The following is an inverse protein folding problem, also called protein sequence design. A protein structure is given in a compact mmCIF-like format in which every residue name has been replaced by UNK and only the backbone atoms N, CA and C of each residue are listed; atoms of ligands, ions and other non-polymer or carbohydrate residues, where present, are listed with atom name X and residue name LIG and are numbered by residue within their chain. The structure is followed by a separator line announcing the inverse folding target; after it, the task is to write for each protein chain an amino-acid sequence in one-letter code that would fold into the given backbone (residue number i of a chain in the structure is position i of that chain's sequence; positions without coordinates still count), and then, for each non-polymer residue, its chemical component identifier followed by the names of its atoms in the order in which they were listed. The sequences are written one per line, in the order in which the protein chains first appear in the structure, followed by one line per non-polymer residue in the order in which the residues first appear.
data_IF_315788599519
#
_entry.id   IF_315788599519
#
_cell.length_a   1.000
_cell.length_b   1.000
_cell.length_c   1.000
_cell.angle_alpha   90.00
_cell.angle_beta   90.00
_cell.angle_gamma   90.00
#
_symmetry.space_group_name_H-M   'P 1'
#
loop_
_entity.id
_entity.type
_entity.pdbx_description
1 polymer ?
#
# COMPACT_ATOMS: atom_id res chain seq x y z
N UNK A 1 20.21 -11.47 11.30
CA UNK A 1 19.62 -11.64 9.71
C UNK A 1 18.81 -12.38 9.77
N UNK A 2 16.95 -11.59 9.26
CA UNK A 2 16.09 -12.24 9.19
C UNK A 2 16.07 -13.21 7.61
N UNK A 3 15.44 -14.06 8.24
CA UNK A 3 15.20 -15.47 6.90
C UNK A 3 13.52 -15.36 6.78
N UNK A 4 13.15 -15.19 5.03
CA UNK A 4 11.97 -14.21 4.93
C UNK A 4 11.39 -15.97 4.43
N UNK A 5 10.07 -16.34 4.24
CA UNK A 5 9.42 -16.86 3.28
C UNK A 5 8.58 -16.17 2.14
N UNK A 6 9.20 -15.42 0.82
CA UNK A 6 7.74 -15.29 -0.03
C UNK A 6 6.95 -15.80 -0.45
N UNK A 7 5.76 -14.96 0.01
CA UNK A 7 4.53 -16.27 -0.55
C UNK A 7 3.60 -14.98 -1.32
N UNK A 8 4.09 -15.74 -3.18
CA UNK A 8 3.52 -15.33 -4.20
C UNK A 8 4.71 -14.83 -5.07
N UNK A 9 4.34 -14.51 -6.69
CA UNK A 9 5.44 -14.77 -7.55
C UNK A 9 5.09 -13.96 -8.63
N UNK A 10 4.52 -12.68 -8.25
CA UNK A 10 3.47 -11.88 -9.14
C UNK A 10 4.81 -10.45 -9.21
N UNK A 11 3.81 -9.95 -10.45
CA UNK A 11 4.48 -8.04 -10.33
C UNK A 11 5.38 -7.83 -9.29
N UNK A 12 4.63 -7.64 -7.96
CA UNK A 12 4.54 -7.00 -6.33
C UNK A 12 5.44 -8.06 -5.72
N UNK A 13 5.15 -9.29 -6.07
CA UNK A 13 6.43 -10.04 -5.52
C UNK A 13 8.24 -9.61 -6.43
N UNK A 14 8.33 -9.56 -7.35
CA UNK A 14 9.25 -9.15 -7.85
C UNK A 14 9.95 -7.34 -8.15
N UNK A 15 9.18 -6.56 -6.97
CA UNK A 15 9.60 -5.54 -6.59
C UNK A 15 10.34 -5.83 -4.99
N UNK A 16 9.42 -6.76 -4.56
CA UNK A 16 10.10 -7.40 -3.16
C UNK A 16 11.18 -7.88 -3.02
N UNK A 17 11.65 -8.91 -4.49
CA UNK A 17 12.93 -9.50 -4.44
C UNK A 17 13.71 -8.54 -4.86
N UNK A 18 13.51 -7.43 -5.77
CA UNK A 18 14.87 -6.04 -5.89
C UNK A 18 15.19 -5.36 -4.44
N UNK A 19 13.96 -5.47 -3.95
CA UNK A 19 14.34 -4.43 -2.75
C UNK A 19 14.84 -5.32 -1.95
N UNK A 20 14.91 -6.56 -1.82
CA UNK A 20 15.70 -7.56 -0.93
C UNK A 20 17.31 -7.93 -1.18
N UNK A 21 17.47 -7.54 -2.97
CA UNK A 21 18.80 -8.05 -3.30
C UNK A 21 19.73 -6.57 -3.54
N UNK A 22 18.84 -5.27 -2.79
CA UNK A 22 19.17 -3.69 -2.22
C UNK A 22 20.55 -4.57 -1.46
N UNK A 23 21.94 -3.56 -1.30
CA UNK A 23 22.93 -4.11 -0.24
C UNK A 23 22.33 -3.31 1.44
N UNK A 24 21.06 -2.57 0.95
CA UNK A 24 20.34 -1.67 2.67
C UNK A 24 19.47 -3.28 3.45
N UNK A 25 18.66 -3.68 2.39
CA UNK A 25 17.95 -4.68 2.82
C UNK A 25 18.75 -6.45 3.45
N UNK A 26 19.77 -6.73 2.19
CA UNK A 26 20.63 -7.43 2.68
C UNK A 26 21.59 -7.89 3.81
N UNK A 27 21.47 -6.50 4.28
CA UNK A 27 21.96 -6.53 5.85
C UNK A 27 21.38 -7.04 6.85
N UNK A 28 19.89 -6.99 6.95
CA UNK A 28 18.80 -7.57 7.87
C UNK A 28 18.12 -8.38 7.40
N UNK A 29 18.11 -8.83 6.56
CA UNK A 29 16.93 -10.06 6.19
C UNK A 29 17.42 -10.69 4.55
N UNK A 30 16.92 -11.87 4.49
CA UNK A 30 16.93 -12.54 3.33
C UNK A 30 16.16 -13.50 3.01
N UNK A 31 15.32 -13.63 1.35
CA UNK A 31 14.38 -14.79 1.04
C UNK A 31 15.30 -15.98 1.27
N UNK A 32 14.73 -16.61 1.71
CA UNK A 32 15.18 -18.14 1.99
C UNK A 32 14.06 -19.30 1.02
N UNK A 33 13.12 -19.09 1.02
CA UNK A 33 11.92 -19.94 0.20
C UNK A 33 10.91 -18.76 -0.94
N UNK A 34 10.36 -19.40 -1.68
CA UNK A 34 9.36 -18.85 -2.69
C UNK A 34 8.25 -19.96 -2.39
N UNK A 35 7.03 -19.77 -1.98
CA UNK A 35 5.67 -20.23 -1.70
C UNK A 35 4.83 -19.58 -3.02
N UNK A 36 4.17 -20.56 -3.56
CA UNK A 36 3.23 -19.92 -4.50
C UNK A 36 3.16 -21.32 -5.78
N UNK A 37 2.41 -20.51 -6.97
CA UNK A 37 2.38 -21.06 -8.48
C UNK A 37 3.53 -21.63 -9.34
N UNK A 38 3.94 -22.82 -9.22
CA UNK A 38 5.07 -23.30 -9.84
C UNK A 38 5.66 -22.63 -10.81
N UNK A 39 4.93 -22.05 -12.06
CA UNK A 39 5.20 -21.72 -13.32
C UNK A 39 6.26 -20.37 -13.30
N UNK A 40 5.31 -19.21 -12.12
CA UNK A 40 6.54 -18.57 -11.86
C UNK A 40 7.12 -18.13 -10.55
N UNK A 41 6.35 -18.77 -9.38
CA UNK A 41 7.41 -19.36 -8.23
C UNK A 41 8.82 -20.35 -8.38
N UNK A 42 8.72 -20.87 -9.22
CA UNK A 42 10.25 -21.53 -9.72
C UNK A 42 11.09 -20.35 -10.32
N UNK A 43 10.54 -19.97 -10.89
CA UNK A 43 11.54 -18.97 -11.64
C UNK A 43 12.02 -17.89 -10.82
N UNK A 44 11.22 -17.36 -9.59
CA UNK A 44 11.26 -16.52 -8.60
C UNK A 44 12.05 -16.89 -7.84
N UNK A 45 12.40 -18.17 -7.31
CA UNK A 45 13.07 -19.31 -6.33
C UNK A 45 14.87 -19.36 -7.08
N UNK A 46 14.36 -19.69 -8.26
CA UNK A 46 15.72 -19.67 -8.93
C UNK A 46 16.81 -18.64 -9.46
N UNK A 47 15.72 -17.20 -9.56
CA UNK A 47 16.42 -16.14 -9.35
C UNK A 47 17.18 -16.11 -8.19
N UNK A 48 16.70 -16.02 -7.07
CA UNK A 48 17.20 -15.83 -5.86
C UNK A 48 17.96 -16.39 -5.27
N UNK A 49 18.09 -17.88 -6.01
CA UNK A 49 18.80 -18.76 -5.22
C UNK A 49 18.33 -19.93 -4.08
N UNK A 50 17.12 -19.72 -3.87
CA UNK A 50 16.45 -20.26 -2.93
C UNK A 50 15.49 -21.50 -2.98
N UNK A 51 14.87 -22.20 -2.72
CA UNK A 51 13.88 -23.10 -2.47
C UNK A 51 12.62 -22.88 -3.04
N UNK A 52 11.83 -23.69 -3.87
CA UNK A 52 10.40 -23.33 -4.30
C UNK A 52 9.27 -24.64 -3.55
N UNK A 53 8.10 -24.14 -3.25
CA UNK A 53 7.50 -24.91 -2.53
C UNK A 53 5.91 -24.50 -2.83
N UNK A 54 4.87 -25.57 -2.71
CA UNK A 54 4.12 -24.94 -3.76
C UNK A 54 2.86 -24.68 -2.29
N UNK A 55 3.25 -25.00 -1.22
CA UNK A 55 2.39 -24.62 -0.01
C UNK A 55 3.31 -23.67 1.07
N UNK A 56 3.21 -23.13 2.01
CA UNK A 56 3.42 -22.87 3.44
C UNK A 56 4.33 -24.02 4.14
N UNK A 57 3.24 -24.64 4.02
CA UNK A 57 3.45 -26.21 5.18
C UNK A 57 4.76 -27.04 4.84
N UNK A 58 5.02 -26.98 3.50
CA UNK A 58 5.54 -27.79 2.73
C UNK A 58 7.50 -26.78 2.83
N UNK A 59 7.04 -25.39 2.75
CA UNK A 59 8.34 -24.33 3.41
C UNK A 59 8.55 -24.72 4.56
N UNK A 60 7.89 -24.33 5.62
CA UNK A 60 7.86 -24.99 6.78
C UNK A 60 8.42 -26.26 7.47
N UNK A 61 8.62 -27.29 6.56
CA UNK A 61 9.07 -28.82 7.22
C UNK A 61 10.30 -29.03 6.31
N UNK A 62 10.82 -28.29 5.19
CA UNK A 62 11.98 -28.07 4.72
C UNK A 62 13.38 -27.15 5.28
N UNK A 63 12.66 -25.86 5.05
CA UNK A 63 13.43 -24.58 5.68
C UNK A 63 13.11 -23.92 6.85
N UNK A 64 13.73 -23.41 7.39
CA UNK A 64 13.75 -22.78 8.82
C UNK A 64 13.81 -20.68 8.32
N UNK A 65 12.63 -20.29 8.67
CA UNK A 65 12.61 -19.01 8.14
C UNK A 65 11.88 -18.16 9.80
N UNK A 66 11.84 -16.83 9.38
CA UNK A 66 11.33 -16.38 11.00
C UNK A 66 10.24 -14.99 10.88
N UNK A 67 9.95 -14.76 9.05
CA UNK A 67 9.17 -13.90 8.67
C UNK A 67 8.64 -14.44 7.28
N UNK A 68 7.39 -14.35 6.94
CA UNK A 68 6.55 -14.29 5.51
C UNK A 68 6.66 -12.90 5.10
N UNK A 69 6.47 -12.92 3.71
CA UNK A 69 6.60 -11.77 2.85
C UNK A 69 5.11 -12.22 1.94
N UNK A 70 3.84 -11.11 2.45
CA UNK A 70 2.90 -11.75 1.54
C UNK A 70 2.79 -11.15 0.54
N UNK A 71 3.07 -11.65 -0.80
CA UNK A 71 2.71 -10.77 -1.94
C UNK A 71 1.62 -11.24 -2.98
N UNK A 72 0.76 -12.19 -2.65
CA UNK A 72 -0.85 -13.02 -2.99
C UNK A 72 -1.89 -11.89 -3.62
N UNK A 73 -2.70 -12.33 -4.52
CA UNK A 73 -3.70 -11.77 -4.47
C UNK A 73 -4.51 -11.20 -3.52
N UNK A 74 -4.92 -10.15 -2.82
CA UNK A 74 -5.65 -9.44 -1.34
C UNK A 74 -6.51 -10.81 -1.13
N UNK A 75 -7.59 -11.53 -1.73
CA UNK A 75 -8.31 -12.59 -1.05
C UNK A 75 -7.64 -13.77 -0.41
N UNK A 76 -6.31 -13.98 -0.38
CA UNK A 76 -5.53 -14.75 0.24
C UNK A 76 -4.52 -14.29 1.48
N UNK A 77 -4.37 -12.79 2.10
CA UNK A 77 -4.15 -12.68 2.89
C UNK A 77 -4.29 -12.72 3.68
N UNK A 78 -5.92 -13.27 4.44
CA UNK A 78 -6.20 -14.13 5.63
C UNK A 78 -5.28 -15.24 5.71
N UNK A 79 -5.47 -16.16 4.77
CA UNK A 79 -5.23 -17.22 5.17
C UNK A 79 -3.70 -17.56 5.00
N UNK A 80 -3.21 -16.90 4.53
CA UNK A 80 -1.42 -17.25 4.69
C UNK A 80 -1.34 -16.21 5.96
N UNK A 81 -1.70 -14.66 6.34
CA UNK A 81 -1.30 -14.29 7.81
C UNK A 81 -1.71 -15.24 9.07
N UNK A 82 -3.04 -15.89 9.07
CA UNK A 82 -3.35 -16.43 9.74
C UNK A 82 -2.40 -18.03 9.97
N UNK A 83 -2.29 -18.64 8.77
CA UNK A 83 -0.90 -19.60 8.39
C UNK A 83 0.17 -19.75 9.36
N UNK A 84 0.61 -18.00 8.75
CA UNK A 84 1.72 -17.81 9.31
C UNK A 84 2.00 -17.45 10.87
N UNK A 85 0.93 -17.21 11.04
CA UNK A 85 0.75 -16.49 12.72
C UNK A 85 0.70 -17.77 13.42
N UNK A 86 0.06 -18.83 13.19
CA UNK A 86 0.22 -19.90 14.09
C UNK A 86 1.14 -20.77 13.81
N UNK A 87 2.05 -20.39 13.02
CA UNK A 87 3.46 -20.97 13.21
C UNK A 87 4.37 -20.30 13.71
N UNK A 88 4.14 -19.24 14.47
CA UNK A 88 5.41 -18.36 14.83
C UNK A 88 6.14 -17.35 14.45
N UNK A 89 5.41 -17.45 13.09
CA UNK A 89 6.08 -16.68 11.82
C UNK A 89 6.03 -14.80 12.12
N UNK A 90 6.47 -14.16 11.92
CA UNK A 90 6.19 -12.64 12.26
C UNK A 90 5.62 -12.17 10.39
N UNK A 91 4.64 -11.74 10.09
CA UNK A 91 4.47 -10.95 8.77
C UNK A 91 4.09 -9.55 8.01
N UNK A 92 4.64 -10.07 7.14
CA UNK A 92 4.76 -8.48 6.17
C UNK A 92 4.01 -8.39 5.10
N UNK A 93 2.48 -8.02 4.65
CA UNK A 93 1.53 -8.25 4.19
C UNK A 93 1.37 -7.32 3.41
N UNK A 94 1.25 -7.42 1.58
CA UNK A 94 0.81 -6.23 0.80
C UNK A 94 -0.86 -5.64 0.95
N UNK A 95 -0.79 -4.65 0.73
CA UNK A 95 -1.81 -3.74 0.90
C UNK A 95 -2.68 -4.48 -0.46
N UNK A 96 -4.33 -4.57 -0.31
CA UNK A 96 -5.18 -4.05 1.06
C UNK A 96 -4.52 -5.32 1.29
N UNK A 97 -5.25 -5.12 3.11
CA UNK A 97 -4.77 -5.99 4.17
C UNK A 97 -5.45 -7.34 4.15
N UNK A 98 -6.85 -6.50 4.11
CA UNK A 98 -8.16 -7.39 3.85
C UNK A 98 -9.42 -6.45 3.09
N UNK A 99 -10.47 -7.19 2.26
CA UNK A 99 -11.63 -7.19 2.05
C UNK A 99 -12.51 -6.41 2.62
N UNK A 100 -12.84 -6.94 4.58
CA UNK A 100 -13.49 -6.65 5.02
C UNK A 100 -12.60 -6.38 6.52
N UNK A 101 -13.53 -5.40 7.48
CA UNK A 101 -12.99 -5.85 9.05
C UNK A 101 -12.92 -6.58 9.74
N UNK A 102 -13.81 -7.27 9.55
CA UNK A 102 -13.95 -9.22 10.32
C UNK A 102 -12.37 -9.64 10.00
N UNK A 103 -12.27 -9.68 8.64
CA UNK A 103 -11.10 -10.52 8.08
C UNK A 103 -9.84 -10.13 8.86
N UNK A 104 -9.57 -8.39 8.48
CA UNK A 104 -8.30 -8.00 9.08
C UNK A 104 -8.45 -8.79 10.64
N UNK A 105 -9.18 -8.59 11.78
CA UNK A 105 -9.49 -8.80 12.92
C UNK A 105 -9.07 -9.80 13.23
N UNK A 106 -9.65 -11.02 12.37
CA UNK A 106 -8.84 -12.69 12.69
C UNK A 106 -7.53 -12.94 12.08
N UNK A 107 -6.89 -11.62 11.22
CA UNK A 107 -5.59 -11.97 10.87
C UNK A 107 -4.53 -11.27 12.04
N UNK A 108 -5.13 -10.32 12.62
CA UNK A 108 -4.50 -9.71 13.42
C UNK A 108 -4.82 -10.69 15.14
N UNK A 109 -5.92 -10.87 15.42
CA UNK A 109 -6.01 -11.64 16.22
C UNK A 109 -5.09 -12.80 16.18
N UNK A 110 -4.94 -13.57 15.11
CA UNK A 110 -3.95 -14.64 15.01
C UNK A 110 -2.24 -14.17 15.13
N UNK A 111 -2.25 -12.78 14.97
CA UNK A 111 -0.84 -12.31 15.23
C UNK A 111 -0.32 -12.23 16.47
N UNK A 112 -1.66 -11.34 17.08
CA UNK A 112 -1.53 -10.93 18.75
C UNK A 112 -1.34 -12.46 19.66
N UNK A 113 -2.41 -13.29 19.47
CA UNK A 113 -2.46 -14.54 20.07
C UNK A 113 -0.98 -15.34 20.20
N UNK A 114 -0.33 -15.55 18.60
CA UNK A 114 1.02 -15.76 18.39
C UNK A 114 2.18 -14.85 19.53
N UNK A 115 1.97 -13.59 19.47
CA UNK A 115 3.12 -12.60 19.97
C UNK A 115 3.98 -12.40 18.55
N UNK A 116 3.32 -12.45 17.63
CA UNK A 116 4.35 -11.95 16.14
C UNK A 116 4.04 -10.74 15.55
N UNK A 117 4.76 -9.87 15.28
CA UNK A 117 5.06 -9.17 14.37
C UNK A 117 4.07 -8.66 13.08
N UNK A 118 3.22 -7.53 13.07
CA UNK A 118 2.47 -7.91 11.69
C UNK A 118 2.60 -6.49 11.25
N UNK A 119 3.00 -6.36 9.71
CA UNK A 119 2.77 -4.86 9.22
C UNK A 119 2.82 -5.02 8.06
N UNK A 120 1.60 -4.03 7.36
CA UNK A 120 0.80 -3.97 6.18
C UNK A 120 1.68 -3.01 5.59
N UNK A 121 2.46 -3.43 4.29
CA UNK A 121 2.90 -3.11 3.16
C UNK A 121 2.13 -1.61 2.39
N UNK A 122 2.73 -0.06 2.86
CA UNK A 122 2.10 0.87 2.74
C UNK A 122 3.43 2.07 2.46
N UNK A 123 3.62 1.29 1.17
CA UNK A 123 4.80 2.11 0.50
C UNK A 123 5.10 3.27 0.01
N UNK A 124 3.37 4.24 0.23
CA UNK A 124 3.75 5.68 -0.56
C UNK A 124 4.03 6.34 0.72
N UNK A 125 3.97 5.48 2.55
CA UNK A 125 4.52 6.40 3.50
C UNK A 125 6.41 6.23 3.82
N UNK A 126 6.95 5.71 2.88
CA UNK A 126 8.60 5.49 2.51
C UNK A 126 9.10 5.91 0.89
N UNK A 127 8.03 6.08 -0.02
CA UNK A 127 8.91 6.87 -1.41
C UNK A 127 8.90 8.71 -1.05
N UNK A 128 10.20 8.96 -1.00
CA UNK A 128 10.52 10.06 -0.66
C UNK A 128 9.68 11.69 -1.40
N UNK A 129 9.38 11.67 -2.30
CA UNK A 129 7.99 12.56 -2.79
C UNK A 129 6.99 12.47 -2.08
N UNK A 130 6.59 11.16 -1.35
CA UNK A 130 5.26 10.97 -0.72
C UNK A 130 5.58 11.81 1.07
N UNK A 131 6.85 10.93 1.35
CA UNK A 131 7.47 11.26 2.53
C UNK A 131 7.45 12.83 2.78
N UNK A 132 8.76 13.58 2.07
CA UNK A 132 8.85 15.14 1.84
C UNK A 132 7.42 15.79 2.00
N UNK A 133 6.42 15.36 1.47
CA UNK A 133 5.18 16.31 1.13
C UNK A 133 4.38 15.88 3.09
N UNK A 134 4.53 14.56 3.23
CA UNK A 134 3.72 14.60 4.63
C UNK A 134 4.62 15.24 5.30
N UNK A 135 6.59 15.16 5.46
CA UNK A 135 7.09 15.79 6.53
C UNK A 135 6.42 17.53 6.53
N UNK A 136 6.68 18.48 5.16
CA UNK A 136 6.26 19.40 5.20
C UNK A 136 5.32 19.98 5.80
N UNK A 137 3.74 18.99 5.49
CA UNK A 137 2.58 18.88 6.32
C UNK A 137 2.69 19.21 7.96
N UNK A 138 3.48 18.55 8.41
CA UNK A 138 3.80 17.73 9.92
C UNK A 138 4.53 19.05 10.23
N UNK A 139 5.68 19.19 9.34
CA UNK A 139 6.59 20.44 10.23
C UNK A 139 5.53 22.41 10.50
N UNK A 140 4.50 22.18 10.00
CA UNK A 140 3.71 23.00 9.59
C UNK A 140 3.98 24.17 9.03
N UNK A 141 5.05 23.89 8.21
CA UNK A 141 5.22 25.35 6.41
C UNK A 141 4.45 25.67 6.14
N UNK A 142 3.22 24.54 5.81
CA UNK A 142 1.97 25.47 4.90
C UNK A 142 0.66 25.94 5.94
N UNK A 143 1.08 25.93 7.44
CA UNK A 143 0.04 26.29 8.55
C UNK A 143 -0.99 25.26 8.38
N UNK A 144 -2.15 25.60 8.94
CA UNK A 144 -3.32 25.04 8.85
C UNK A 144 -4.16 24.50 7.46
N UNK A 145 -3.86 23.22 7.25
CA UNK A 145 -4.06 22.88 6.03
C UNK A 145 -6.13 23.07 5.48
N UNK A 146 -6.20 23.50 4.83
CA UNK A 146 -7.77 23.32 4.34
C UNK A 146 -8.19 22.32 3.31
N UNK A 147 -7.35 21.95 2.29
CA UNK A 147 -7.72 20.88 1.30
C UNK A 147 -6.60 20.05 1.12
N UNK A 148 -6.94 19.01 0.58
CA UNK A 148 -5.93 17.95 0.39
C UNK A 148 -6.58 16.95 -1.04
N UNK A 149 -5.81 17.67 -1.79
CA UNK A 149 -6.63 16.25 -3.10
C UNK A 149 -5.58 15.13 -3.83
N UNK A 150 -5.95 14.59 -3.72
CA UNK A 150 -4.72 13.38 -4.22
C UNK A 150 -5.78 12.86 -5.66
N UNK A 151 -5.23 12.32 -6.75
CA UNK A 151 -5.19 11.50 -7.56
C UNK A 151 -4.47 9.91 -8.23
N UNK A 152 -4.94 9.24 -8.38
CA UNK A 152 -4.23 8.46 -9.04
C UNK A 152 -4.89 7.62 -9.93
N UNK A 153 -4.34 7.83 -11.06
CA UNK A 153 -4.82 7.48 -12.57
C UNK A 153 -3.99 6.00 -13.12
N UNK A 154 -4.84 4.77 -13.42
CA UNK A 154 -4.07 4.10 -14.03
C UNK A 154 -5.35 3.27 -15.35
N UNK A 155 -4.42 2.94 -15.59
CA UNK A 155 -5.05 1.40 -16.47
C UNK A 155 -5.10 -0.01 -15.99
N UNK A 156 -6.33 -0.60 -16.61
CA UNK A 156 -6.34 -1.90 -15.80
C UNK A 156 -4.99 -2.60 -15.72
N UNK A 157 -4.52 -3.25 -14.68
CA UNK A 157 -3.72 -4.18 -15.10
C UNK A 157 -3.33 -5.41 -15.96
N UNK A 158 -2.51 -5.60 -16.64
CA UNK A 158 -2.72 -6.76 -17.74
C UNK A 158 -2.37 -7.87 -17.22
N UNK A 159 -1.22 -7.53 -16.35
CA UNK A 159 -0.56 -8.82 -15.49
C UNK A 159 -1.16 -10.58 -14.60
N UNK A 160 -2.57 -9.54 -14.15
CA UNK A 160 -3.68 -10.42 -13.60
C UNK A 160 -5.31 -10.13 -13.22
N UNK A 161 -6.02 -11.29 -13.73
CA UNK A 161 -7.46 -11.30 -13.63
C UNK A 161 -8.16 -11.20 -12.96
N UNK A 162 -7.63 -11.57 -11.91
CA UNK A 162 -8.49 -11.89 -10.33
C UNK A 162 -8.78 -10.06 -9.58
N UNK A 163 -8.24 -9.20 -10.56
CA UNK A 163 -8.40 -7.84 -9.93
C UNK A 163 -9.64 -7.43 -11.12
N UNK A 164 -10.45 -7.79 -11.55
CA UNK A 164 -11.62 -7.84 -12.12
C UNK A 164 -12.63 -8.63 -11.51
N UNK A 165 -12.84 -9.58 -10.37
CA UNK A 165 -13.76 -9.74 -9.43
C UNK A 165 -13.88 -9.04 -8.44
N UNK A 166 -14.74 -8.37 -8.04
CA UNK A 166 -14.92 -7.38 -7.03
C UNK A 166 -14.92 -8.17 -5.67
N UNK A 167 -15.25 -9.82 -5.33
CA UNK A 167 -14.98 -10.68 -4.16
C UNK A 167 -13.65 -10.86 -3.81
N UNK A 168 -12.32 -10.92 -5.23
CA UNK A 168 -11.11 -10.95 -4.80
C UNK A 168 -10.40 -10.06 -4.72
N UNK A 169 -10.89 -8.35 -5.33
CA UNK A 169 -9.98 -7.59 -5.52
C UNK A 169 -10.54 -6.64 -4.57
N UNK A 170 -11.97 -5.90 -4.09
CA UNK A 170 -12.50 -5.46 -4.53
C UNK A 170 -12.68 -3.83 -4.94
N UNK A 171 -12.17 -4.01 -6.67
CA UNK A 171 -11.63 -2.87 -7.52
C UNK A 171 -11.12 -2.20 -7.09
N UNK A 172 -10.85 -0.85 -7.93
CA UNK A 172 -9.99 0.60 -7.53
C UNK A 172 -10.30 0.85 -6.60
N UNK A 173 -11.16 0.91 -5.55
CA UNK A 173 -11.62 1.83 -4.29
C UNK A 173 -10.28 0.95 -3.29
N UNK A 174 -10.29 -0.61 -3.74
CA UNK A 174 -9.30 -0.96 -2.35
C UNK A 174 -8.26 -1.52 -3.05
N UNK A 175 -7.65 -1.20 -4.19
CA UNK A 175 -6.31 -1.51 -5.17
C UNK A 175 -5.52 -0.70 -4.97
N UNK A 176 -6.13 0.87 -5.71
CA UNK A 176 -5.85 1.89 -5.62
C UNK A 176 -5.65 3.03 -4.85
N UNK A 177 -7.62 3.56 -4.76
CA UNK A 177 -7.67 4.47 -3.65
C UNK A 177 -7.08 4.47 -1.96
N UNK A 178 -6.71 3.13 -1.70
CA UNK A 178 -6.11 2.70 -0.65
C UNK A 178 -5.01 3.21 -0.08
N UNK A 179 -3.96 3.35 -0.99
CA UNK A 179 -2.97 4.28 -1.14
C UNK A 179 -3.04 5.35 -0.72
N UNK A 180 -3.61 6.19 -1.69
CA UNK A 180 -3.91 8.30 -1.00
C UNK A 180 -4.69 7.95 0.42
N UNK A 181 -5.63 7.19 1.03
CA UNK A 181 -6.53 7.24 1.87
C UNK A 181 -5.69 6.99 3.28
N UNK A 182 -4.75 6.01 2.81
CA UNK A 182 -3.42 5.83 3.72
C UNK A 182 -2.82 6.72 4.09
N UNK A 183 -2.04 7.25 3.18
CA UNK A 183 -0.77 8.17 3.43
C UNK A 183 -1.77 9.60 3.90
N UNK A 184 -3.09 10.12 3.58
CA UNK A 184 -3.88 11.06 4.01
C UNK A 184 -3.89 10.53 5.54
N UNK A 185 -4.28 9.75 6.08
CA UNK A 185 -4.55 8.88 7.37
C UNK A 185 -3.68 9.00 8.47
N UNK A 186 -1.94 8.49 7.59
CA UNK A 186 -1.19 8.80 8.55
C UNK A 186 -0.90 9.91 8.63
N UNK A 187 -1.11 11.29 8.24
CA UNK A 187 -1.17 12.64 8.43
C UNK A 187 -2.18 13.29 9.24
N UNK A 188 -3.53 13.31 9.19
CA UNK A 188 -4.58 13.19 9.62
C UNK A 188 -5.31 12.90 10.37
N UNK A 189 -4.82 11.36 10.87
CA UNK A 189 -5.76 10.39 11.82
C UNK A 189 -7.07 9.77 10.75
N UNK A 190 -8.40 9.59 11.57
CA UNK A 190 -9.41 9.35 11.18
C UNK A 190 -10.10 10.36 10.94
N UNK A 191 -11.01 10.58 9.98
CA UNK A 191 -11.87 11.31 9.33
C UNK A 191 -12.77 11.30 10.05
N UNK A 192 -14.15 12.54 10.28
CA UNK A 192 -15.38 12.14 10.80
C UNK A 192 -16.47 11.46 10.11
N UNK A 193 -16.43 11.39 8.67
CA UNK A 193 -17.20 11.08 7.65
C UNK A 193 -16.66 10.88 6.30
N UNK A 194 -17.49 9.61 5.43
CA UNK A 194 -16.94 9.80 4.47
C UNK A 194 -18.30 9.54 3.19
N UNK A 195 -17.85 10.49 2.26
CA UNK A 195 -18.65 10.65 0.59
C UNK A 195 -18.07 9.85 -0.40
N UNK A 196 -18.39 9.31 -1.17
CA UNK A 196 -17.99 8.28 -2.49
C UNK A 196 -18.93 8.76 -3.59
N UNK A 197 -18.50 8.85 -4.65
CA UNK A 197 -18.95 8.55 -5.94
C UNK A 197 -17.94 8.10 -6.66
N UNK A 198 -18.90 7.04 -8.07
CA UNK A 198 -17.80 6.62 -9.02
C UNK A 198 -18.80 5.91 -10.30
N UNK A 199 -17.68 5.25 -10.67
CA UNK A 199 -18.40 4.21 -12.10
C UNK A 199 -18.12 2.76 -11.73
N UNK A 200 -18.85 2.02 -11.89
CA UNK A 200 -19.09 0.60 -11.56
C UNK A 200 -18.63 0.23 -13.29
N UNK A 201 -17.91 -1.03 -13.12
CA UNK A 201 -16.74 -1.22 -14.13
C UNK A 201 -18.27 -2.19 -14.72
N UNK A 202 -17.81 -3.01 -16.05
CA UNK A 202 -18.75 -4.41 -16.51
C UNK A 202 -18.26 -5.54 -15.45
N UNK A 203 -17.55 -5.63 -14.88
CA UNK A 203 -16.68 -6.54 -13.87
C UNK A 203 -17.79 -6.56 -12.30
N UNK A 204 -18.38 -5.19 -12.50
CA UNK A 204 -19.10 -5.09 -10.97
C UNK A 204 -18.05 -4.33 -9.97
N UNK A 205 -17.10 -3.89 -10.56
CA UNK A 205 -16.13 -3.61 -9.41
C UNK A 205 -16.13 -1.86 -9.39
N UNK A 206 -15.96 -1.12 -8.38
CA UNK A 206 -16.07 -0.16 -8.33
C UNK A 206 -14.20 0.32 -8.64
N UNK A 207 -14.21 0.56 -10.11
CA UNK A 207 -12.89 0.94 -10.59
C UNK A 207 -12.25 2.37 -10.79
N UNK A 208 -13.48 3.37 -10.83
CA UNK A 208 -13.52 4.66 -11.04
C UNK A 208 -13.94 5.75 -9.73
N UNK A 209 -13.22 5.65 -9.04
CA UNK A 209 -14.00 6.63 -7.51
C UNK A 209 -13.46 8.09 -7.39
N UNK A 210 -14.09 8.51 -6.68
CA UNK A 210 -13.73 9.87 -6.28
C UNK A 210 -14.16 9.82 -4.70
N UNK A 211 -13.57 9.68 -3.53
CA UNK A 211 -13.24 10.05 -2.11
C UNK A 211 -13.27 10.81 -1.50
N UNK A 212 -14.34 11.69 -0.74
CA UNK A 212 -14.29 12.38 0.00
C UNK A 212 -13.92 12.49 1.41
N UNK A 213 -13.29 13.18 2.15
CA UNK A 213 -13.10 12.62 3.76
C UNK A 213 -13.29 13.91 4.09
N UNK A 214 -14.15 13.93 5.64
CA UNK A 214 -13.97 15.20 6.57
C UNK A 214 -13.58 15.21 7.81
N UNK A 215 -13.08 16.46 8.28
CA UNK A 215 -12.55 16.31 9.81
C UNK A 215 -13.50 17.70 9.94
N UNK A 216 -13.20 18.07 11.07
CA UNK A 216 -13.80 19.54 11.79
C UNK A 216 -12.95 20.56 10.83
N UNK A 217 -11.96 20.66 10.65
CA UNK A 217 -11.12 22.11 9.93
C UNK A 217 -10.59 21.67 8.96
N UNK A 218 -10.53 20.46 8.37
CA UNK A 218 -10.01 20.56 7.11
C UNK A 218 -11.23 19.14 6.24
N UNK A 219 -10.51 19.15 5.01
CA UNK A 219 -11.48 18.00 3.78
C UNK A 219 -10.04 17.69 3.06
N UNK A 220 -10.13 16.36 2.49
CA UNK A 220 -9.42 15.64 1.38
C UNK A 220 -10.40 15.15 0.46
N UNK A 221 -9.94 15.07 -0.99
CA UNK A 221 -10.49 14.08 -2.12
C UNK A 221 -9.41 13.34 -2.62
N UNK A 222 -9.92 12.23 -2.52
CA UNK A 222 -8.81 10.78 -3.45
C UNK A 222 -9.89 10.62 -4.90
N UNK A 223 -9.12 11.00 -5.73
CA UNK A 223 -10.08 10.32 -6.99
C UNK A 223 -8.77 8.92 -7.80
N UNK A 224 -9.40 7.92 -7.86
CA UNK A 224 -8.44 6.62 -8.16
C UNK A 224 -9.63 6.44 -9.39
N UNK A 225 -8.36 5.30 -10.62
CA UNK A 225 -8.80 5.13 -11.73
C UNK A 225 -7.90 3.61 -11.93
N UNK A 226 -8.54 2.52 -12.29
CA UNK A 226 -7.96 1.69 -13.09
C UNK A 226 -8.59 1.20 -14.30
N UNK A 227 -9.34 2.34 -15.24
CA UNK A 227 -10.02 2.00 -16.17
C UNK A 227 -9.48 3.61 -17.23
N UNK A 228 -8.45 3.88 -17.00
CA UNK A 228 -7.94 4.72 -17.76
C UNK A 228 -7.87 4.30 -19.37
N UNK A 229 -8.52 4.54 -20.20
CA UNK A 229 -8.35 4.06 -21.78
C UNK A 229 -7.08 4.31 -22.46
N UNK A 230 -6.59 3.46 -23.58
CA UNK A 230 -5.68 3.72 -24.28
C UNK A 230 -4.37 3.52 -23.16
N UNK A 231 -3.17 4.06 -23.51
CA UNK A 231 -1.74 3.83 -22.85
C UNK A 231 -2.10 5.42 -22.28
N UNK A 232 -2.57 5.59 -21.66
CA UNK A 232 -2.74 6.39 -20.39
C UNK A 232 -1.67 6.35 -19.57
N UNK A 233 -1.03 7.14 -19.25
CA UNK A 233 0.19 7.22 -18.08
C UNK A 233 -0.40 6.67 -16.59
N UNK A 234 -0.12 6.20 -16.07
CA UNK A 234 0.06 6.16 -14.77
C UNK A 234 0.59 7.43 -13.75
N UNK A 235 -0.60 8.11 -13.40
CA UNK A 235 -0.68 9.69 -13.27
C UNK A 235 -0.67 9.74 -11.36
N UNK A 236 0.22 10.19 -10.81
CA UNK A 236 -0.32 10.09 -8.93
C UNK A 236 -0.24 12.04 -9.07
N UNK A 237 -1.10 12.38 -8.38
CA UNK A 237 -1.29 13.93 -8.18
C UNK A 237 -1.99 14.36 -7.31
N UNK A 238 -0.66 15.07 -6.25
CA UNK A 238 -1.03 15.78 -5.09
C UNK A 238 -1.29 16.93 -5.22
N UNK A 239 -2.28 17.56 -4.92
CA UNK A 239 -2.55 19.43 -4.43
C UNK A 239 -2.93 19.39 -2.90
N UNK A 240 -2.37 19.92 -1.84
CA UNK A 240 -2.17 20.41 -0.59
C UNK A 240 -2.24 21.61 -0.50
N UNK A 241 -3.34 22.38 0.02
CA UNK A 241 -3.55 23.64 0.38
C UNK A 241 -3.67 24.10 1.91
N UNK A 242 -2.97 24.86 2.31
CA UNK A 242 -2.47 25.22 3.73
C UNK A 242 -2.86 27.01 3.54
N UNK A 243 -3.17 27.65 4.79
CA UNK A 243 -2.82 29.17 5.28
C UNK A 243 -1.19 30.01 4.89
N UNK A 244 -0.32 29.24 4.94
CA UNK A 244 0.78 29.48 4.81
C UNK A 244 1.32 29.32 3.50
N UNK A 245 0.86 28.33 2.59
CA UNK A 245 1.44 27.79 1.11
C UNK A 245 0.72 26.55 0.73
N UNK A 246 1.18 26.37 -0.35
CA UNK A 246 0.57 25.25 -0.62
C UNK A 246 1.82 24.60 -1.67
N UNK A 247 1.12 23.07 -2.13
CA UNK A 247 2.46 22.16 -2.37
C UNK A 247 1.12 21.45 -3.94
N UNK A 248 2.04 21.32 -5.00
CA UNK A 248 1.76 21.10 -6.08
C UNK A 248 2.35 20.11 -6.96
N UNK A 249 2.39 18.68 -6.69
CA UNK A 249 3.05 17.17 -7.01
C UNK A 249 2.44 16.50 -8.59
N UNK A 250 2.94 16.28 -9.30
CA UNK A 250 2.74 15.61 -9.97
C UNK A 250 3.75 14.72 -10.68
N UNK A 251 3.50 13.19 -10.68
CA UNK A 251 4.60 12.28 -11.08
C UNK A 251 3.62 11.59 -12.06
N UNK A 252 4.36 10.91 -13.56
CA UNK A 252 3.81 10.23 -14.33
C UNK A 252 5.00 9.02 -15.15
N UNK A 253 4.10 8.13 -14.93
CA UNK A 253 4.90 7.12 -15.74
C UNK A 253 4.02 6.45 -16.49
N UNK A 254 4.79 5.74 -17.67
CA UNK A 254 4.34 5.22 -19.05
C UNK A 254 3.23 3.81 -18.22
N UNK A 255 2.42 3.74 -19.37
CA UNK A 255 1.66 2.79 -19.31
C UNK A 255 2.04 1.86 -18.46
N UNK A 256 1.25 0.96 -17.62
CA UNK A 256 1.22 -0.17 -16.66
C UNK A 256 2.68 0.16 -15.82
N UNK A 257 2.85 1.55 -15.49
CA UNK A 257 3.97 1.45 -14.71
C UNK A 257 5.81 1.46 -15.70
N UNK A 258 5.33 0.99 -16.49
CA UNK A 258 6.58 1.13 -17.52
C UNK A 258 6.83 2.23 -18.00
N UNK A 259 8.50 2.32 -18.41
CA UNK A 259 9.35 3.41 -19.04
C UNK A 259 9.78 4.32 -17.63
N UNK A 260 10.44 5.66 -18.10
CA UNK A 260 10.75 6.60 -17.57
C UNK A 260 9.76 7.63 -16.48
N UNK A 261 10.08 7.76 -15.78
CA UNK A 261 9.19 8.73 -14.70
C UNK A 261 9.64 10.02 -14.82
N UNK A 262 8.46 10.93 -14.60
CA UNK A 262 9.08 12.26 -14.92
C UNK A 262 7.60 12.85 -13.45
N UNK A 263 8.36 14.12 -13.08
CA UNK A 263 7.87 14.05 -11.63
C UNK A 263 8.39 15.82 -12.01
N UNK A 264 6.87 16.42 -11.64
CA UNK A 264 7.31 17.97 -11.38
C UNK A 264 6.79 18.34 -10.07
N UNK A 265 7.16 19.23 -9.59
CA UNK A 265 6.79 19.27 -7.98
C UNK A 265 6.93 20.46 -7.38
N UNK A 266 6.57 21.23 -6.61
CA UNK A 266 6.58 22.63 -5.94
C UNK A 266 6.10 22.99 -4.89
N UNK A 267 6.53 23.81 -4.35
CA UNK A 267 5.99 24.57 -2.83
C UNK A 267 5.73 25.76 -3.25
N UNK A 268 4.99 26.29 -3.03
CA UNK A 268 4.23 27.51 -2.97
C UNK A 268 3.65 28.02 -1.72
N UNK A 269 4.80 29.02 -1.02
CA UNK A 269 4.99 29.99 0.22
C UNK A 269 4.08 30.74 -0.38
N UNK A 270 3.16 31.67 1.24
CA UNK A 270 2.66 32.97 0.70
C UNK A 270 3.30 33.95 0.29
N UNK A 271 3.51 34.68 -1.10
CA UNK A 271 4.20 35.90 -1.08
C UNK A 271 5.37 35.40 -1.88
N UNK A 272 5.83 33.95 -2.10
CA UNK A 272 6.52 33.68 -3.41
C UNK A 272 5.82 32.91 -4.52
N UNK A 273 7.13 33.11 -5.26
CA UNK A 273 6.28 32.79 -6.93
C UNK A 273 6.88 31.47 -6.83
N UNK A 274 6.74 30.57 -5.99
CA UNK A 274 7.15 29.19 -5.57
C UNK A 274 8.39 28.89 -6.22
N UNK A 275 9.16 27.48 -5.46
CA UNK A 275 10.37 26.93 -5.67
C UNK A 275 10.18 25.59 -5.89
N UNK A 276 11.11 24.98 -6.17
CA UNK A 276 11.78 23.26 -6.54
C UNK A 276 11.08 22.40 -5.44
N UNK A 277 10.56 21.28 -5.09
CA UNK A 277 9.65 20.55 -4.33
C UNK A 277 10.44 19.40 -4.54
N UNK A 278 11.55 19.00 -4.98
CA UNK A 278 11.65 17.35 -5.44
C UNK A 278 12.32 16.79 -4.35
N UNK A 279 12.18 15.80 -4.40
CA UNK A 279 12.74 14.97 -2.80
C UNK A 279 14.01 14.05 -3.84
N UNK A 280 14.72 13.55 -3.06
CA UNK A 280 16.07 12.65 -3.43
C UNK A 280 15.09 11.46 -3.57
N UNK A 281 15.95 10.92 -5.17
CA UNK A 281 15.03 9.24 -5.23
C UNK A 281 15.57 8.54 -4.36
N UNK A 282 14.59 7.25 -3.61
CA UNK A 282 15.01 6.38 -2.93
C UNK A 282 13.92 5.13 -3.31
N UNK A 283 14.55 3.91 -3.03
CA UNK A 283 13.41 2.69 -2.93
C UNK A 283 12.70 2.53 -1.94
N UNK A 284 11.58 3.00 -2.15
CA UNK A 284 10.23 2.88 -1.18
C UNK A 284 10.32 1.40 -0.44
N UNK A 285 10.30 0.44 -1.57
CA UNK A 285 9.95 -0.63 -0.81
C UNK A 285 10.99 -1.20 -0.58
N UNK A 286 12.45 -1.32 -0.49
CA UNK A 286 13.63 -1.43 0.06
C UNK A 286 13.61 -1.02 1.63
N UNK A 287 13.09 0.48 1.61
CA UNK A 287 13.11 1.55 2.98
C UNK A 287 11.90 0.46 3.84
N UNK A 288 10.36 0.25 3.47
CA UNK A 288 9.33 -0.42 4.29
C UNK A 288 9.74 -1.96 4.29
N UNK A 289 10.72 -2.48 3.59
CA UNK A 289 10.82 -4.22 4.40
C UNK A 289 12.13 -3.97 5.16
N UNK A 290 12.70 -3.19 4.75
CA UNK A 290 14.17 -2.71 5.89
C UNK A 290 13.55 -2.58 7.52
N UNK A 291 12.42 -1.37 7.30
CA UNK A 291 11.49 -1.02 8.75
C UNK A 291 10.88 -2.22 9.68
N UNK A 292 10.30 -3.03 8.83
CA UNK A 292 10.01 -4.31 9.03
C UNK A 292 10.68 -5.35 9.79
N UNK A 293 12.03 -5.96 8.94
CA UNK A 293 13.07 -6.66 9.34
C UNK A 293 13.38 -5.90 10.62
N UNK A 294 14.05 -4.68 10.70
CA UNK A 294 14.29 -4.21 11.95
C UNK A 294 13.67 -3.97 13.11
N UNK A 295 12.10 -4.09 12.74
CA UNK A 295 11.57 -4.17 14.35
C UNK A 295 11.70 -5.21 14.68
N UNK A 296 11.29 -6.41 13.76
CA UNK A 296 11.56 -7.95 14.27
C UNK A 296 13.22 -8.13 15.32
N UNK A 297 13.66 -7.51 14.32
CA UNK A 297 15.24 -8.12 14.95
C UNK A 297 15.78 -7.28 16.27
N UNK A 298 14.89 -5.77 16.83
CA UNK A 298 15.32 -5.02 18.03
C UNK A 298 13.52 -5.25 19.00
N UNK A 299 12.64 -6.32 18.09
CA UNK A 299 11.91 -6.66 19.08
C UNK A 299 10.76 -5.45 19.31
N UNK A 300 10.86 -4.60 18.32
CA UNK A 300 9.85 -2.99 18.43
C UNK A 300 8.23 -3.20 18.02
N UNK A 301 7.55 -2.50 17.79
CA UNK A 301 6.41 -2.18 17.34
C UNK A 301 6.82 -1.78 15.79
N UNK A 302 5.73 -2.25 14.85
CA UNK A 302 6.13 -2.17 13.10
C UNK A 302 5.70 -0.30 13.22
N UNK A 303 6.48 0.36 12.43
CA UNK A 303 5.94 1.88 12.04
C UNK A 303 4.81 2.30 11.36
N UNK A 304 4.41 0.81 10.86
CA UNK A 304 2.82 0.70 10.60
C UNK A 304 2.31 0.04 11.38
N UNK A 305 1.61 0.67 12.30
CA UNK A 305 0.81 -0.28 13.55
C UNK A 305 -0.93 -0.97 12.56
N UNK A 306 -0.75 -2.31 13.14
CA UNK A 306 -1.49 -2.78 12.47
C UNK A 306 -3.02 -2.11 12.90
N UNK A 307 -3.23 -1.50 14.15
CA UNK A 307 -4.52 -0.76 13.85
C UNK A 307 -4.61 0.62 13.07
N UNK A 308 -3.59 1.26 12.55
CA UNK A 308 -3.97 1.86 11.65
C UNK A 308 -4.41 1.51 10.26
N UNK A 309 -3.97 0.34 10.06
CA UNK A 309 -4.15 -0.24 8.83
C UNK A 309 -5.66 -0.08 9.15
N UNK A 310 -5.97 -1.23 10.00
CA UNK A 310 -7.42 -1.57 10.24
C UNK A 310 -7.97 -0.38 10.60
N UNK A 311 -8.08 0.76 10.76
CA UNK A 311 -8.89 2.09 10.22
C UNK A 311 -8.69 2.65 8.92
N UNK A 312 -7.98 2.60 8.30
CA UNK A 312 -7.45 2.62 6.71
C UNK A 312 -8.71 1.66 6.32
N UNK A 313 -8.83 0.87 6.31
CA UNK A 313 -9.82 -0.55 6.23
C UNK A 313 -11.32 -0.13 6.46
N UNK A 314 -11.57 0.64 7.57
CA UNK A 314 -12.77 0.80 7.93
C UNK A 314 -13.10 2.47 6.84
N UNK A 315 -12.42 3.36 6.98
CA UNK A 315 -12.71 4.37 5.52
C UNK A 315 -12.85 4.32 4.02
N UNK A 316 -12.19 2.64 4.02
CA UNK A 316 -12.61 2.43 2.55
C UNK A 316 -13.82 1.64 2.20
N UNK A 317 -14.46 0.66 3.44
CA UNK A 317 -15.18 0.01 3.89
C UNK A 317 -16.46 0.77 3.75
N UNK A 318 -16.40 2.30 4.34
CA UNK A 318 -17.49 3.17 4.90
C UNK A 318 -17.53 4.12 3.22
N UNK A 319 -16.65 3.90 2.26
CA UNK A 319 -16.28 4.90 0.84
C UNK A 319 -17.10 3.75 0.16
N UNK A 320 -17.58 2.35 0.30
CA UNK A 320 -17.74 1.53 -0.50
C UNK A 320 -19.29 1.43 -0.34
N UNK A 321 -19.76 1.69 1.31
CA UNK A 321 -21.23 1.75 1.57
C UNK A 321 -21.70 2.96 1.45
N UNK A 322 -20.57 3.98 1.34
CA UNK A 322 -21.42 5.28 0.36
C UNK A 322 -21.71 5.05 -1.00
N UNK A 323 -20.85 4.95 -2.19
CA UNK A 323 -20.90 4.30 -2.85
C UNK A 323 -21.88 3.54 -3.15
N UNK A 324 -22.13 2.66 -2.68
CA UNK A 324 -23.78 1.32 -2.76
C UNK A 324 -25.03 2.34 -2.11
N UNK A 325 -25.11 3.16 -1.23
CA UNK A 325 -26.02 3.81 -0.60
C UNK A 325 -26.38 5.17 -1.31
N UNK A 326 -25.33 5.96 -1.45
CA UNK A 326 -25.25 7.30 -2.28
C UNK A 326 -25.39 8.15 -1.18
N UNK A 327 -25.19 7.80 0.07
CA UNK A 327 -25.20 8.56 1.37
C UNK A 327 -24.57 8.92 2.02
N UNK A 328 -23.77 10.04 2.72
CA UNK A 328 -22.97 9.99 3.71
C UNK A 328 -22.57 9.04 4.75
N UNK A 329 -21.47 8.42 5.10
CA UNK A 329 -20.85 7.34 6.06
C UNK A 329 -20.44 8.61 7.15
N UNK A 330 -21.01 8.17 8.67
CA UNK A 330 -20.02 8.64 9.36
C UNK A 330 -18.75 7.61 10.05
N UNK A 331 -17.60 7.88 10.83
CA UNK A 331 -16.78 6.82 11.16
C UNK A 331 -16.70 6.95 12.69
#
# INVERSE_FOLDING_TARGET
MIRVALIGSGYIADCHINAFMTEEVSKTGKIVAVVGHPGSGMKAAARIGCGFFETLEEAAAEVDFDAVDITTPTFLHEEYTVKAANMGKHVFCEKPLALSVEAFDRMYDACRKNHVKFMAAQVLRYMSDFTKIAETIRSGQLGNIHMYSAKRLSQHPTWATWQRDPEKSGGGLYDINVHDIDLIYSMFGMPKSVYAIGWKSPSGCWNHVATSLKWDDKQAICESSLEMPGNYPFTAEIIVTGDKGSIDFISKAGANIKGDRTVSSRIYPVGSDGDDFKAVDNDGFADEIRVFLEAVINDTEPPVRPEESRDVLRIIVAAHKSLETGEIVSL
#
